data_IF_416332159854
#
_entry.id   IF_416332159854
#
_cell.length_a   1.000
_cell.length_b   1.000
_cell.length_c   1.000
_cell.angle_alpha   90.00
_cell.angle_beta   90.00
_cell.angle_gamma   90.00
#
_symmetry.space_group_name_H-M   'P 1'
#
loop_
_entity.id
_entity.type
_entity.pdbx_description
1 polymer ?
#
# COMPACT_ATOMS: atom_id res chain seq x y z
N UNK A 1 -17.47 12.51 16.15
CA UNK A 1 -17.11 12.05 14.82
C UNK A 1 -15.91 11.37 15.11
N UNK A 2 -15.59 9.87 15.40
CA UNK A 2 -14.71 9.17 15.76
C UNK A 2 -13.94 9.50 14.72
N UNK A 3 -12.62 9.76 15.28
CA UNK A 3 -11.40 9.52 14.50
C UNK A 3 -10.69 7.99 15.03
N UNK A 4 -11.15 7.53 13.90
CA UNK A 4 -10.62 5.60 14.38
C UNK A 4 -9.36 5.66 14.13
N UNK A 5 -8.39 6.01 15.19
CA UNK A 5 -7.04 5.61 15.20
C UNK A 5 -7.36 3.70 14.81
N UNK A 6 -6.48 3.58 13.42
CA UNK A 6 -6.84 2.41 13.14
C UNK A 6 -4.96 1.68 13.64
N UNK A 7 -5.18 1.31 14.80
CA UNK A 7 -3.99 0.48 15.53
C UNK A 7 -4.19 -1.17 14.49
N UNK A 8 -3.27 -0.94 13.51
CA UNK A 8 -2.68 -1.83 12.54
C UNK A 8 -0.96 -1.85 12.47
N UNK A 9 -0.27 -2.08 13.70
CA UNK A 9 1.25 -2.34 13.41
C UNK A 9 1.69 -3.39 14.02
N UNK A 10 1.37 -4.49 13.92
CA UNK A 10 1.85 -5.89 14.16
C UNK A 10 2.17 -6.79 12.71
N UNK A 11 1.97 -5.73 11.68
CA UNK A 11 2.32 -6.63 10.24
C UNK A 11 1.43 -6.99 9.38
N UNK A 12 0.81 -6.45 9.60
CA UNK A 12 -0.42 -6.42 8.23
C UNK A 12 -0.89 -5.56 7.51
N UNK A 13 0.13 -5.37 6.05
CA UNK A 13 -0.59 -4.71 4.93
C UNK A 13 -0.98 -3.35 4.82
N UNK A 14 -0.31 -2.51 4.80
CA UNK A 14 -0.38 -1.42 4.12
C UNK A 14 -0.27 -1.49 2.64
N UNK A 15 -0.13 -2.45 2.26
CA UNK A 15 0.06 -2.23 0.75
C UNK A 15 -1.10 -2.67 -0.26
N UNK A 16 -2.31 -3.20 -0.07
CA UNK A 16 -2.97 -2.77 -0.91
C UNK A 16 -3.62 -1.58 -1.17
N UNK A 17 -3.71 -0.89 0.42
CA UNK A 17 -4.54 0.48 0.67
C UNK A 17 -3.69 1.33 -0.31
N UNK A 18 -2.26 1.68 -0.37
CA UNK A 18 -1.52 2.16 -0.79
C UNK A 18 -1.48 1.93 -2.46
N UNK A 19 -1.74 0.46 -3.18
CA UNK A 19 -2.02 0.39 -4.73
C UNK A 19 -3.71 0.80 -4.66
N UNK A 20 -4.15 1.10 -4.10
CA UNK A 20 -5.43 1.64 -4.29
C UNK A 20 -5.62 3.26 -4.13
N UNK A 21 -4.62 3.62 -3.67
CA UNK A 21 -4.40 5.26 -3.41
C UNK A 21 -3.46 5.44 -4.76
N UNK A 22 -2.59 5.18 -5.41
CA UNK A 22 -1.98 4.89 -6.52
C UNK A 22 -2.99 4.85 -7.80
N UNK A 23 -3.61 3.83 -7.39
CA UNK A 23 -4.80 3.30 -8.58
C UNK A 23 -5.71 4.76 -8.71
N UNK A 24 -6.21 5.70 -7.83
CA UNK A 24 -6.73 6.45 -7.73
C UNK A 24 -6.32 7.85 -7.90
N UNK A 25 -5.24 7.91 -8.38
CA UNK A 25 -4.11 9.02 -9.15
C UNK A 25 -4.00 10.00 -7.88
N UNK A 26 -3.42 9.80 -6.60
CA UNK A 26 -3.23 10.46 -5.77
C UNK A 26 -2.02 10.15 -5.86
N UNK A 27 -0.98 11.07 -5.35
CA UNK A 27 0.23 11.58 -5.62
C UNK A 27 1.33 10.61 -4.54
N UNK A 28 2.16 10.12 -4.65
CA UNK A 28 3.32 10.22 -3.66
C UNK A 28 2.90 10.64 -2.38
N UNK A 29 3.23 12.14 -2.32
CA UNK A 29 3.74 13.25 -1.32
C UNK A 29 2.46 13.54 -0.84
N UNK A 30 0.89 13.47 -1.77
CA UNK A 30 -0.22 13.53 -0.59
C UNK A 30 -0.16 12.22 0.45
N UNK A 31 0.31 10.83 -0.60
CA UNK A 31 0.09 9.57 0.71
C UNK A 31 0.67 9.80 2.20
N UNK A 32 2.20 10.53 1.65
CA UNK A 32 3.59 10.47 2.19
C UNK A 32 2.18 11.78 3.94
N UNK A 33 2.19 12.75 3.36
CA UNK A 33 1.48 13.76 3.84
C UNK A 33 0.50 12.75 4.81
N UNK A 34 -0.79 12.14 4.13
CA UNK A 34 -1.75 11.36 5.33
C UNK A 34 -1.41 10.28 6.10
N UNK A 35 0.01 10.04 5.89
CA UNK A 35 -0.02 9.14 6.56
C UNK A 35 1.74 8.98 6.68
N UNK A 36 2.12 9.90 7.88
CA UNK A 36 3.65 10.43 8.39
C UNK A 36 4.04 8.91 8.69
N UNK A 37 3.86 8.03 8.94
CA UNK A 37 4.49 6.96 9.32
C UNK A 37 5.01 5.93 8.00
N UNK A 38 4.40 6.20 7.06
CA UNK A 38 5.07 5.56 5.46
C UNK A 38 6.06 6.21 5.46
N UNK A 39 7.17 5.72 4.81
CA UNK A 39 8.49 5.90 4.08
C UNK A 39 7.99 5.67 2.17
N UNK A 40 8.60 6.81 1.32
CA UNK A 40 8.44 6.23 0.26
C UNK A 40 9.14 4.57 -0.39
N UNK A 41 9.69 4.43 0.30
CA UNK A 41 10.34 2.83 0.13
C UNK A 41 8.90 1.67 0.47
N UNK A 42 8.35 2.43 1.26
CA UNK A 42 6.93 1.32 1.85
C UNK A 42 6.04 1.65 0.28
N UNK A 43 5.82 2.72 -0.60
CA UNK A 43 5.37 2.78 -1.80
C UNK A 43 5.83 2.01 -2.60
N UNK A 44 7.01 2.21 -2.82
CA UNK A 44 7.85 1.04 -3.78
C UNK A 44 8.05 -0.19 -3.51
N UNK A 45 7.44 -0.95 -2.29
CA UNK A 45 7.78 -2.14 -2.03
C UNK A 45 6.20 -2.47 -2.06
N UNK A 46 4.83 -1.71 -1.63
CA UNK A 46 3.59 -2.17 -2.10
C UNK A 46 3.55 -2.25 -3.78
N UNK A 47 3.84 -1.30 -4.43
CA UNK A 47 3.69 -1.33 -5.62
C UNK A 47 4.68 -2.52 -6.69
N UNK A 48 5.90 -2.79 -5.76
CA UNK A 48 6.52 -4.49 -6.62
C UNK A 48 5.90 -4.88 -6.38
N UNK A 49 5.57 -5.64 -5.21
CA UNK A 49 4.99 -7.19 -4.14
C UNK A 49 3.41 -7.12 -5.32
N UNK A 50 2.54 -5.80 -5.76
CA UNK A 50 1.56 -5.69 -6.42
C UNK A 50 1.91 -6.17 -7.95
N UNK A 51 3.03 -5.68 -8.60
CA UNK A 51 3.48 -5.86 -9.97
C UNK A 51 3.73 -7.24 -10.19
N UNK A 52 4.55 -8.07 -9.14
CA UNK A 52 4.62 -9.63 -8.61
C UNK A 52 3.28 -10.15 -8.31
N UNK A 53 2.69 -9.82 -7.67
CA UNK A 53 1.17 -10.63 -7.68
C UNK A 53 0.61 -11.22 -9.06
N UNK A 54 0.66 -9.76 -9.87
CA UNK A 54 0.06 -9.98 -11.50
C UNK A 54 0.69 -10.51 -12.58
N UNK A 55 2.13 -10.93 -12.12
CA UNK A 55 2.97 -12.06 -12.81
C UNK A 55 2.06 -12.86 -12.40
N UNK A 56 1.66 -13.54 -13.73
CA UNK A 56 0.70 -14.97 -13.73
C UNK A 56 2.41 -15.91 -13.49
N UNK A 57 2.09 -16.51 -12.28
CA UNK A 57 2.52 -17.85 -12.27
C UNK A 57 1.10 -19.01 -12.74
N UNK A 58 1.52 -18.99 -13.42
CA UNK A 58 0.42 -20.55 -14.02
C UNK A 58 1.07 -21.98 -12.96
N UNK A 59 0.65 -21.87 -11.86
CA UNK A 59 0.43 -23.11 -11.27
C UNK A 59 -0.58 -23.88 -11.69
N UNK A 60 0.29 -24.94 -12.22
CA UNK A 60 -0.38 -25.97 -12.88
C UNK A 60 -1.29 -26.82 -11.94
N UNK A 61 -2.27 -26.99 -11.73
CA UNK A 61 -2.82 -27.96 -10.69
C UNK A 61 -2.44 -29.04 -11.72
#
# INVERSE_FOLDING_TARGET
MARQKKRCNDGMAAGPMIVSLVAEGVSWDDILNDYPDLERDDIRQALAYAAWLTREEVISV
#
